data_IF_334363011174
#
_entry.id   IF_334363011174
#
_cell.length_a   1.000
_cell.length_b   1.000
_cell.length_c   1.000
_cell.angle_alpha   90.00
_cell.angle_beta   90.00
_cell.angle_gamma   90.00
#
_symmetry.space_group_name_H-M   'P 1'
#
loop_
_entity.id
_entity.type
_entity.pdbx_description
1 polymer ?
#
# COMPACT_ATOMS: atom_id res chain seq x y z
N UNK A 1 9.70 2.11 -12.28
CA UNK A 1 8.64 1.65 -11.33
C UNK A 1 7.70 1.45 -12.24
N UNK A 2 7.00 2.68 -12.86
CA UNK A 2 5.65 2.08 -13.98
C UNK A 2 5.32 0.69 -14.70
N UNK A 3 6.28 0.11 -15.04
CA UNK A 3 5.92 -1.23 -15.65
C UNK A 3 5.36 -2.19 -14.66
N UNK A 4 5.54 -1.49 -13.40
CA UNK A 4 5.55 -2.56 -12.27
C UNK A 4 4.67 -2.16 -11.33
N UNK A 5 3.88 -0.78 -11.56
CA UNK A 5 3.05 -0.24 -10.73
C UNK A 5 1.97 -0.74 -10.54
N UNK A 6 1.30 -0.91 -9.18
CA UNK A 6 0.45 -1.97 -8.71
C UNK A 6 -0.87 -1.16 -8.93
N UNK A 7 -2.03 -1.39 -9.98
CA UNK A 7 -2.79 -0.69 -10.48
C UNK A 7 -4.01 -1.88 -10.57
N UNK A 8 -5.86 -1.62 -11.20
CA UNK A 8 -6.42 -2.34 -11.33
C UNK A 8 -6.08 -3.25 -12.20
N UNK A 9 -5.40 -3.04 -13.69
CA UNK A 9 -5.21 -4.25 -13.97
C UNK A 9 -3.79 -5.01 -13.81
N UNK A 10 -3.15 -5.48 -12.96
CA UNK A 10 -1.92 -5.73 -12.00
C UNK A 10 -3.10 -7.09 -11.19
N UNK A 11 -4.24 -5.96 -10.46
CA UNK A 11 -4.91 -7.23 -9.55
C UNK A 11 -6.27 -8.36 -10.55
N UNK A 12 -6.60 -7.66 -11.93
CA UNK A 12 -7.68 -8.09 -12.75
C UNK A 12 -6.54 -9.32 -13.57
N UNK A 13 -5.31 -8.95 -13.58
CA UNK A 13 -4.47 -10.12 -14.19
C UNK A 13 -4.06 -11.59 -13.42
N UNK A 14 -4.33 -11.09 -11.78
CA UNK A 14 -4.16 -12.32 -10.88
C UNK A 14 -5.24 -13.12 -11.33
N UNK A 15 -6.53 -13.23 -11.74
CA UNK A 15 -7.25 -13.85 -12.23
C UNK A 15 -7.84 -14.34 -11.27
N UNK A 16 -8.13 -13.81 -9.84
CA UNK A 16 -8.41 -14.09 -8.83
C UNK A 16 -9.50 -13.37 -8.11
N UNK A 17 -10.67 -13.72 -7.94
CA UNK A 17 -11.30 -12.61 -7.58
C UNK A 17 -11.61 -12.13 -6.07
N UNK A 18 -10.86 -13.06 -5.21
CA UNK A 18 -10.57 -12.72 -4.05
C UNK A 18 -9.28 -12.56 -3.68
N UNK A 19 -8.30 -11.58 -4.68
CA UNK A 19 -7.16 -10.84 -4.35
C UNK A 19 -7.18 -9.67 -3.37
N UNK A 20 -5.46 -10.29 -2.36
CA UNK A 20 -6.19 -8.52 -1.91
C UNK A 20 -4.71 -7.99 -2.05
N UNK A 21 -4.83 -6.63 -2.12
CA UNK A 21 -3.27 -5.70 -1.88
C UNK A 21 -3.07 -5.48 -0.55
N UNK A 22 -1.40 -5.85 -0.35
CA UNK A 22 -0.63 -5.28 1.16
C UNK A 22 0.40 -4.25 0.72
N UNK A 23 0.72 -3.56 1.32
CA UNK A 23 1.73 -2.57 1.54
C UNK A 23 1.90 -2.03 2.99
N UNK A 24 3.77 -2.02 3.07
CA UNK A 24 3.99 -1.69 4.65
C UNK A 24 4.26 0.05 4.33
N UNK A 25 3.21 0.54 5.06
CA UNK A 25 2.75 1.88 4.88
C UNK A 25 3.94 2.91 5.34
N UNK A 26 4.51 4.47 4.81
CA UNK A 26 3.77 4.94 4.03
C UNK A 26 3.70 4.29 2.41
N UNK A 27 2.56 4.61 1.77
CA UNK A 27 2.37 4.82 0.33
C UNK A 27 2.45 6.14 -0.34
N UNK A 28 2.87 6.14 -1.88
CA UNK A 28 2.17 7.29 -2.35
C UNK A 28 1.76 6.96 -3.61
N UNK A 29 0.43 7.24 -3.54
CA UNK A 29 -0.79 6.67 -3.74
C UNK A 29 -1.62 7.76 -4.65
N UNK A 30 -1.28 8.93 -3.97
CA UNK A 30 -1.72 10.45 -4.48
C UNK A 30 -1.34 11.68 -4.44
N UNK A 31 -2.10 12.59 -4.19
CA UNK A 31 -0.87 14.16 -4.30
C UNK A 31 -1.20 14.85 -2.70
N UNK A 32 -2.08 13.88 -2.20
CA UNK A 32 -2.65 14.33 -0.34
C UNK A 32 -1.32 14.81 0.26
N UNK A 33 0.18 14.11 0.38
CA UNK A 33 1.11 14.77 0.84
C UNK A 33 2.02 15.65 0.17
N UNK A 34 3.08 16.68 0.88
CA UNK A 34 3.74 17.37 -0.03
C UNK A 34 4.72 16.84 -0.78
N UNK A 35 5.08 15.98 -0.45
CA UNK A 35 5.73 15.06 -1.59
C UNK A 35 5.18 14.42 -2.65
N UNK A 36 3.88 13.95 -2.77
CA UNK A 36 2.81 13.65 -3.50
C UNK A 36 2.76 15.10 -4.40
N UNK A 37 2.74 15.85 -3.78
CA UNK A 37 2.23 17.04 -4.65
C UNK A 37 3.42 17.79 -5.84
N UNK A 38 4.54 17.60 -5.07
CA UNK A 38 5.69 17.76 -5.69
C UNK A 38 5.80 17.15 -7.28
N UNK A 39 5.72 15.39 -6.37
CA UNK A 39 5.49 14.57 -7.75
C UNK A 39 5.32 14.61 -9.01
N UNK A 40 3.78 15.17 -8.46
CA UNK A 40 3.39 15.05 -9.26
C UNK A 40 3.20 16.13 -10.73
N UNK A 41 3.28 17.50 -9.47
CA UNK A 41 4.18 18.50 -10.54
C UNK A 41 5.62 18.12 -11.55
N UNK A 42 6.06 17.61 -10.67
CA UNK A 42 7.34 17.13 -11.81
C UNK A 42 6.82 16.14 -12.77
N UNK A 43 6.61 14.97 -12.05
CA UNK A 43 5.85 13.81 -13.10
C UNK A 43 4.46 14.01 -12.96
N UNK A 44 4.02 14.72 -13.85
CA UNK A 44 2.27 14.76 -13.87
C UNK A 44 1.86 12.96 -14.49
N UNK A 45 2.57 11.96 -14.48
CA UNK A 45 1.49 11.12 -14.89
C UNK A 45 2.26 10.45 -13.47
N UNK A 46 2.25 10.27 -12.88
CA UNK A 46 2.52 9.72 -11.42
C UNK A 46 1.03 10.75 -9.84
N UNK A 47 0.48 11.49 -10.63
CA UNK A 47 -0.40 12.06 -10.33
C UNK A 47 -1.67 11.35 -9.22
N UNK A 48 -1.86 10.23 -9.97
CA UNK A 48 -2.79 8.59 -9.49
C UNK A 48 -1.92 7.71 -8.58
N UNK A 49 -0.99 8.23 -8.06
CA UNK A 49 0.13 7.55 -7.50
C UNK A 49 1.11 6.90 -8.30
N UNK A 50 2.35 6.80 -7.54
CA UNK A 50 3.12 6.00 -7.76
C UNK A 50 4.20 4.65 -7.92
N UNK A 51 3.77 3.89 -6.81
CA UNK A 51 4.15 2.57 -6.74
C UNK A 51 2.71 1.67 -7.19
N UNK A 52 1.45 2.45 -6.07
CA UNK A 52 0.05 2.00 -6.32
C UNK A 52 -0.85 3.33 -6.99
N UNK A 53 -1.81 2.59 -7.68
CA UNK A 53 -2.74 3.88 -7.63
C UNK A 53 -3.45 4.22 -6.48
N UNK A 54 -4.55 5.37 -6.41
CA UNK A 54 -5.37 5.90 -5.35
C UNK A 54 -6.35 4.77 -4.99
N UNK A 55 -6.76 4.10 -6.56
CA UNK A 55 -8.07 3.52 -6.89
C UNK A 55 -7.95 2.11 -6.40
N UNK A 56 -7.03 1.51 -6.08
CA UNK A 56 -6.26 0.11 -5.46
C UNK A 56 -6.22 0.40 -3.81
N UNK A 57 -5.91 1.40 -2.86
CA UNK A 57 -5.05 1.45 -1.85
C UNK A 57 -6.69 1.90 -0.97
N UNK A 58 -7.63 2.67 -1.82
CA UNK A 58 -8.95 2.42 -1.15
C UNK A 58 -9.90 1.78 -1.57
N UNK A 59 -9.38 0.75 -2.62
CA UNK A 59 -10.67 -0.74 -2.72
C UNK A 59 -11.07 -1.02 -1.76
N UNK A 60 -11.83 -2.25 -1.75
CA UNK A 60 -11.94 -3.54 -0.73
C UNK A 60 -10.91 -4.78 -1.23
N UNK A 61 -10.26 -4.07 -2.17
CA UNK A 61 -9.17 -5.30 -2.71
C UNK A 61 -8.04 -4.93 -1.26
N UNK A 62 -7.60 -3.76 -0.59
CA UNK A 62 -6.69 -3.38 0.21
C UNK A 62 -6.90 -3.59 1.97
N UNK A 63 -5.66 -3.75 2.15
CA UNK A 63 -6.04 -4.89 3.80
C UNK A 63 -4.40 -4.17 4.16
N UNK A 64 -4.22 -2.86 4.16
CA UNK A 64 -2.93 -1.99 4.20
C UNK A 64 -2.93 -1.56 5.69
N UNK A 65 -4.39 -1.50 6.36
CA UNK A 65 -4.48 -1.31 7.55
C UNK A 65 -4.41 -2.15 8.39
N UNK A 66 -5.20 -3.18 7.96
CA UNK A 66 -5.50 -4.71 8.87
C UNK A 66 -3.76 -4.92 9.36
N UNK A 67 -3.41 -4.69 7.48
CA UNK A 67 -1.69 -5.54 8.10
C UNK A 67 -0.92 -4.28 8.83
N UNK A 68 -1.02 -3.06 8.68
CA UNK A 68 -0.37 -1.91 9.85
C UNK A 68 -0.85 -2.49 11.23
N UNK A 69 -1.73 -2.63 11.61
CA UNK A 69 -2.54 -2.90 12.90
C UNK A 69 -1.81 -3.95 13.30
N UNK A 70 -1.56 -5.37 12.79
CA UNK A 70 -0.70 -6.55 12.95
C UNK A 70 0.62 -6.18 13.35
N UNK A 71 1.19 -5.52 12.46
CA UNK A 71 2.78 -4.79 13.75
C UNK A 71 2.43 -4.65 14.90
N UNK A 72 1.55 -4.19 15.66
CA UNK A 72 1.66 -3.93 16.81
C UNK A 72 1.66 -5.39 17.78
N UNK A 73 0.49 -6.54 17.35
CA UNK A 73 0.43 -8.06 17.36
C UNK A 73 2.20 -8.63 17.42
N UNK A 74 2.44 -8.87 16.21
CA UNK A 74 3.23 -9.03 16.27
C UNK A 74 4.52 -8.72 16.88
N UNK A 75 5.02 -7.90 17.37
CA UNK A 75 5.67 -6.86 17.71
C UNK A 75 5.03 -7.42 19.36
N UNK A 76 4.59 -7.63 20.05
CA UNK A 76 3.98 -8.16 21.20
C UNK A 76 4.07 -9.24 21.59
N UNK A 77 3.77 -10.24 20.63
CA UNK A 77 4.15 -11.49 20.42
C UNK A 77 5.91 -11.59 20.48
N UNK A 78 6.74 -10.77 19.76
CA UNK A 78 7.95 -10.67 20.16
C UNK A 78 8.56 -10.44 21.39
N UNK A 79 8.03 -9.70 22.16
CA UNK A 79 8.42 -9.00 23.11
C UNK A 79 7.95 -10.18 24.67
N UNK A 80 6.57 -10.98 24.39
CA UNK A 80 6.27 -11.71 25.27
C UNK A 80 7.19 -12.88 25.34
N UNK A 81 7.44 -13.46 23.90
CA UNK A 81 8.52 -14.76 23.55
C UNK A 81 10.09 -14.54 24.37
N UNK A 82 10.26 -12.96 24.25
CA UNK A 82 11.62 -12.71 24.90
C UNK A 82 11.80 -12.26 26.66
N UNK A 83 10.90 -11.76 26.66
CA UNK A 83 10.71 -10.96 28.25
C UNK A 83 10.02 -11.33 29.11
N UNK A 84 8.40 -12.30 28.61
CA UNK A 84 7.43 -12.09 29.42
C UNK A 84 7.86 -13.35 30.67
N UNK A 85 8.75 -13.73 31.23
CA UNK A 85 8.72 -13.95 32.28
C UNK A 85 8.07 -13.79 33.53
#
# INVERSE_FOLDING_TARGET
MLPYQVNMDVLKATGNPHVKFMHCLPAFHGEDTTIGKELAQTYPALANGVEVTDEVIESTHSIVFDEAENRMHTIKAVMVATLGQ
#
